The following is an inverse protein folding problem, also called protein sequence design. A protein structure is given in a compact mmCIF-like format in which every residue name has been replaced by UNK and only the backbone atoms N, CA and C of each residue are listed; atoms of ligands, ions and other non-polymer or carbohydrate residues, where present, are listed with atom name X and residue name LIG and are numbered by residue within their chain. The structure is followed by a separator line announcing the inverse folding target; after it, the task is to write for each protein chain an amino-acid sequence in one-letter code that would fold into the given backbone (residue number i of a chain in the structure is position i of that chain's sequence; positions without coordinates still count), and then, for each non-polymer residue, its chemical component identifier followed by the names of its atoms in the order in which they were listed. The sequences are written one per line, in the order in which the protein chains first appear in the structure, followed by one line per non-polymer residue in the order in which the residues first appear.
data_IF_340299826634
#
_entry.id   IF_340299826634
#
_cell.length_a   1.000
_cell.length_b   1.000
_cell.length_c   1.000
_cell.angle_alpha   90.00
_cell.angle_beta   90.00
_cell.angle_gamma   90.00
#
_symmetry.space_group_name_H-M   'P 1'
#
loop_
_entity.id
_entity.type
_entity.pdbx_description
1 polymer ?
#
# COMPACT_ATOMS: atom_id res chain seq x y z
N UNK A 1 3.93 -3.04 -15.07
CA UNK A 1 3.70 -4.54 -15.03
C UNK A 1 1.97 -4.71 -14.81
N UNK A 2 1.81 -5.55 -16.41
CA UNK A 2 0.33 -5.71 -16.11
C UNK A 2 -0.77 -6.55 -15.02
N UNK A 3 -1.64 -6.53 -14.90
CA UNK A 3 -2.74 -7.51 -13.89
C UNK A 3 -2.46 -8.67 -14.22
N UNK A 4 -2.06 -8.92 -15.32
CA UNK A 4 -2.04 -10.82 -15.96
C UNK A 4 -0.35 -11.00 -15.20
N UNK A 5 0.39 -9.89 -15.31
CA UNK A 5 1.49 -10.47 -15.40
C UNK A 5 1.87 -10.67 -13.73
N UNK A 6 1.56 -9.77 -13.31
CA UNK A 6 1.36 -9.52 -11.48
C UNK A 6 0.54 -10.97 -11.01
N UNK A 7 -0.46 -11.16 -11.50
CA UNK A 7 -1.06 -12.33 -11.42
C UNK A 7 -0.32 -14.14 -11.52
N UNK A 8 0.30 -14.06 -12.35
CA UNK A 8 0.88 -15.16 -12.30
C UNK A 8 2.15 -15.06 -11.81
N UNK A 9 3.04 -14.02 -11.46
CA UNK A 9 4.32 -13.77 -10.51
C UNK A 9 3.08 -13.92 -8.83
N UNK A 10 2.13 -13.96 -8.99
CA UNK A 10 1.82 -14.36 -7.23
C UNK A 10 1.43 -15.75 -7.25
N UNK A 11 0.78 -16.13 -8.29
CA UNK A 11 0.42 -17.61 -8.57
C UNK A 11 1.97 -18.28 -8.56
N UNK A 12 2.72 -17.97 -8.96
CA UNK A 12 4.27 -19.13 -9.17
C UNK A 12 4.55 -19.10 -7.11
N UNK A 13 4.44 -18.13 -6.96
CA UNK A 13 5.23 -17.49 -5.41
C UNK A 13 4.52 -18.82 -4.95
N UNK A 14 2.56 -18.62 -4.58
CA UNK A 14 2.41 -19.05 -3.79
C UNK A 14 2.01 -20.46 -3.68
N UNK A 15 2.62 -20.81 -5.10
CA UNK A 15 3.35 -22.80 -4.85
C UNK A 15 4.48 -23.28 -4.37
N UNK A 16 5.16 -22.01 -3.65
CA UNK A 16 6.33 -22.55 -2.59
C UNK A 16 5.40 -21.95 -1.05
N UNK A 17 5.25 -20.72 -1.24
CA UNK A 17 5.11 -20.23 -0.01
C UNK A 17 3.86 -19.06 -0.27
N UNK A 18 2.95 -19.08 0.43
CA UNK A 18 1.75 -18.56 0.15
C UNK A 18 1.90 -17.43 1.27
N UNK A 19 2.53 -17.20 2.28
CA UNK A 19 2.86 -16.52 3.02
C UNK A 19 3.49 -15.62 2.39
N UNK A 20 4.80 -15.66 1.73
CA UNK A 20 5.77 -14.83 1.42
C UNK A 20 4.94 -13.72 -0.13
N UNK A 21 3.99 -14.90 -0.62
CA UNK A 21 3.38 -13.83 -1.76
C UNK A 21 1.44 -13.26 -1.57
N UNK A 22 1.20 -13.54 -0.13
CA UNK A 22 0.61 -12.50 0.68
C UNK A 22 1.32 -11.36 1.28
N UNK A 23 2.79 -11.42 1.60
CA UNK A 23 3.40 -10.72 2.09
C UNK A 23 3.53 -8.78 0.98
N UNK A 24 4.18 -9.77 -0.42
CA UNK A 24 4.80 -9.21 -1.47
C UNK A 24 3.41 -8.41 -2.09
N UNK A 25 2.18 -9.09 -1.94
CA UNK A 25 0.84 -8.49 -2.16
C UNK A 25 0.81 -7.41 -1.83
N UNK A 26 1.01 -7.26 -0.46
CA UNK A 26 0.31 -6.21 0.67
C UNK A 26 1.50 -4.95 0.14
N UNK A 27 2.76 -5.24 0.26
CA UNK A 27 3.91 -4.53 0.00
C UNK A 27 3.69 -3.82 -1.02
N UNK A 28 3.15 -4.07 -2.26
CA UNK A 28 3.57 -3.97 -3.65
C UNK A 28 1.56 -3.08 -3.76
N UNK A 29 0.81 -2.83 -3.13
CA UNK A 29 -0.23 -2.47 -3.02
C UNK A 29 -0.21 -0.88 -2.53
N UNK A 30 1.14 -1.08 -1.13
CA UNK A 30 1.31 0.09 -0.63
C UNK A 30 2.21 0.91 -1.48
N UNK A 31 3.40 0.54 -2.30
CA UNK A 31 3.57 0.80 -3.18
C UNK A 31 2.73 1.51 -4.34
N UNK A 32 2.21 0.77 -5.16
CA UNK A 32 1.10 1.24 -5.91
C UNK A 32 0.50 2.08 -5.97
N UNK A 33 -0.07 2.45 -4.74
CA UNK A 33 -0.89 3.28 -4.17
C UNK A 33 -0.03 4.33 -3.58
N UNK A 34 1.02 4.60 -3.44
CA UNK A 34 1.93 5.69 -3.06
C UNK A 34 2.48 6.07 -4.91
N UNK A 35 2.87 5.07 -5.90
CA UNK A 35 2.53 5.75 -7.15
C UNK A 35 1.69 6.37 -7.92
N UNK A 36 -0.16 6.01 -7.61
CA UNK A 36 -0.90 6.40 -8.04
C UNK A 36 -1.53 7.78 -7.50
N UNK A 37 -1.00 8.17 -6.13
CA UNK A 37 -2.07 9.05 -5.25
C UNK A 37 -0.79 10.17 -4.87
N UNK A 38 0.30 9.43 -4.89
CA UNK A 38 1.68 10.46 -4.12
C UNK A 38 1.92 11.48 -5.23
N UNK A 39 2.16 13.12 -4.38
CA UNK A 39 2.81 13.61 -5.24
C UNK A 39 4.43 13.66 -5.64
N UNK A 40 5.37 14.50 -6.91
CA UNK A 40 6.72 13.46 -6.97
C UNK A 40 7.58 13.76 -5.96
N UNK A 41 7.75 14.24 -5.01
CA UNK A 41 8.26 14.55 -3.89
C UNK A 41 8.29 13.08 -3.15
N UNK A 42 6.69 12.58 -2.42
CA UNK A 42 6.62 11.36 -1.67
C UNK A 42 7.05 10.70 -3.21
N UNK A 43 6.88 9.98 -4.19
CA UNK A 43 7.04 9.41 -5.02
C UNK A 43 8.63 9.02 -4.83
N UNK A 44 9.22 9.89 -5.13
CA UNK A 44 10.90 9.85 -5.03
C UNK A 44 11.81 9.38 -3.74
N UNK A 45 11.26 10.08 -2.48
CA UNK A 45 11.57 9.35 -1.40
C UNK A 45 10.87 8.24 -0.74
N UNK A 46 10.29 7.64 -1.38
CA UNK A 46 9.51 6.49 -0.71
C UNK A 46 9.47 5.39 -2.10
N UNK A 47 8.97 5.82 -3.26
CA UNK A 47 9.45 4.44 -3.56
C UNK A 47 10.38 3.64 -3.90
N UNK A 48 11.57 4.21 -3.99
CA UNK A 48 12.77 3.67 -4.32
C UNK A 48 13.36 2.50 -2.76
N UNK A 49 12.94 3.05 -1.77
CA UNK A 49 13.32 2.81 -0.76
C UNK A 49 12.69 0.94 -0.42
N UNK A 50 11.15 1.22 -0.70
CA UNK A 50 10.27 0.30 -1.06
C UNK A 50 10.36 -0.63 -2.13
N UNK A 51 11.01 -0.70 -3.25
CA UNK A 51 11.56 -1.07 -4.11
C UNK A 51 12.68 -2.11 -3.98
N UNK A 52 13.91 -1.04 -2.55
CA UNK A 52 14.70 -2.25 -2.64
C UNK A 52 14.27 -2.99 -1.40
N UNK A 53 13.58 -3.24 -0.65
CA UNK A 53 13.19 -3.92 0.57
C UNK A 53 13.47 -3.23 2.00
N UNK A 54 14.83 -2.14 1.81
CA UNK A 54 14.76 -1.31 2.90
C UNK A 54 13.78 -0.92 3.78
N UNK A 55 12.48 -0.49 3.26
CA UNK A 55 11.57 -0.15 4.02
C UNK A 55 10.33 -1.00 3.59
N UNK A 56 9.62 -1.48 4.39
CA UNK A 56 8.08 -2.03 4.32
C UNK A 56 6.92 -1.59 4.18
N UNK A 57 6.68 -1.93 3.01
CA UNK A 57 4.68 -0.76 3.11
C UNK A 57 3.96 -1.76 3.59
N UNK A 58 2.97 -1.21 4.13
CA UNK A 58 1.62 -2.17 4.35
C UNK A 58 0.44 -1.11 3.74
N UNK A 59 -0.82 -1.90 4.47
CA UNK A 59 -2.07 -1.28 3.65
C UNK A 59 -3.29 -1.21 4.82
N UNK A 60 -3.03 -0.29 5.11
CA UNK A 60 -4.11 -0.11 6.22
C UNK A 60 -5.53 0.15 6.01
N UNK A 61 -6.35 -0.51 5.54
CA UNK A 61 -8.00 0.10 5.18
C UNK A 61 -8.85 -0.30 5.68
N UNK A 62 -9.29 -1.45 6.91
CA UNK A 62 -10.60 -2.23 7.78
C UNK A 62 -10.58 -1.05 8.81
N UNK A 63 -11.31 -0.04 9.04
CA UNK A 63 -12.00 0.84 10.25
C UNK A 63 -13.23 -0.24 11.05
N UNK A 64 -12.78 0.19 12.41
CA UNK A 64 -14.09 -0.97 13.45
C UNK A 64 -15.48 -0.96 12.53
N UNK A 65 -15.51 0.42 12.14
CA UNK A 65 -17.05 -0.03 11.77
C UNK A 65 -17.30 -0.01 10.33
N UNK A 66 -15.95 0.18 9.45
CA UNK A 66 -16.68 0.05 7.83
C UNK A 66 -14.87 -1.08 7.67
N UNK A 67 -15.35 -2.29 6.91
CA UNK A 67 -14.92 -3.60 6.44
C UNK A 67 -15.25 -3.23 5.05
N UNK A 68 -16.27 -3.65 4.22
CA UNK A 68 -17.07 -4.32 2.98
C UNK A 68 -16.72 -2.94 1.92
N UNK A 69 -17.92 -1.85 2.63
CA UNK A 69 -17.76 -0.70 2.46
C UNK A 69 -17.27 0.44 2.88
N UNK A 70 -15.84 0.10 2.61
CA UNK A 70 -14.28 0.83 2.26
C UNK A 70 -13.74 2.45 1.70
N UNK A 71 -15.47 2.59 1.09
CA UNK A 71 -15.60 4.48 0.68
C UNK A 71 -16.34 5.05 1.49
N UNK A 72 -16.87 4.56 2.70
CA UNK A 72 -17.34 5.05 3.62
C UNK A 72 -16.29 5.02 5.04
N UNK A 73 -15.04 5.21 4.90
CA UNK A 73 -14.18 5.32 5.83
C UNK A 73 -13.86 6.28 6.83
N UNK A 74 -13.62 6.56 7.73
CA UNK A 74 -13.59 8.10 8.50
C UNK A 74 -12.26 8.92 8.94
N UNK A 75 -11.30 7.64 8.47
CA UNK A 75 -10.02 8.44 8.82
C UNK A 75 -9.62 9.53 7.81
N UNK A 76 -9.48 10.65 9.04
CA UNK A 76 -9.23 12.08 7.81
C UNK A 76 -7.84 12.43 8.42
N UNK A 77 -7.27 13.45 7.46
CA UNK A 77 -6.31 14.23 7.79
C UNK A 77 -6.11 15.79 7.71
N UNK A 78 -6.23 16.45 8.73
CA UNK A 78 -6.84 18.21 9.07
C UNK A 78 -4.94 18.36 9.10
N UNK A 79 -4.57 18.83 7.99
CA UNK A 79 -3.25 20.06 7.84
C UNK A 79 -3.03 21.12 9.27
N UNK A 80 -2.24 21.15 9.47
CA UNK A 80 -1.59 22.12 10.42
C UNK A 80 -0.54 22.47 10.08
N UNK A 81 0.24 23.38 10.92
CA UNK A 81 1.41 24.09 10.85
C UNK A 81 2.32 22.89 10.92
N UNK A 82 3.47 22.75 9.74
CA UNK A 82 4.35 21.81 9.76
C UNK A 82 4.25 20.33 9.39
N UNK A 83 2.25 20.54 9.03
CA UNK A 83 2.16 18.69 8.89
C UNK A 83 0.75 18.57 8.62
N UNK A 84 0.47 17.50 8.95
CA UNK A 84 -0.88 16.47 9.11
C UNK A 84 -1.36 15.95 10.62
N UNK A 85 -2.47 16.26 11.28
CA UNK A 85 -2.61 15.70 12.01
C UNK A 85 -4.16 14.63 11.62
N UNK A 86 -3.72 13.42 11.87
CA UNK A 86 -4.34 12.34 11.41
C UNK A 86 -5.08 11.74 12.65
N UNK A 87 -6.45 11.45 12.12
CA UNK A 87 -7.34 10.89 13.28
C UNK A 87 -8.17 9.69 12.30
N UNK A 88 -8.38 8.43 13.36
CA UNK A 88 -9.35 7.32 12.80
C UNK A 88 -8.57 6.26 13.84
#
# INVERSE_FOLDING_TARGET
MTNLESGSLYFEMSKYDASVATFVLVHMLGVQSCDALGDADQRERIIPETIAFEKIACFGLTEPDYGSDATSLKTYATKVDGGYLLNG
#
